data_IF_215940088452
#
_entry.id   IF_215940088452
#
_cell.length_a   1.000
_cell.length_b   1.000
_cell.length_c   1.000
_cell.angle_alpha   90.00
_cell.angle_beta   90.00
_cell.angle_gamma   90.00
#
_symmetry.space_group_name_H-M   'P 1'
#
loop_
_entity.id
_entity.type
_entity.pdbx_description
1 polymer ?
#
# COMPACT_ATOMS: atom_id res chain seq x y z
N UNK A 1 -18.41 -2.36 17.62
CA UNK A 1 -18.22 -1.34 16.72
C UNK A 1 -19.76 -0.96 16.31
N UNK A 2 -19.98 0.08 16.51
CA UNK A 2 -21.29 1.03 16.33
C UNK A 2 -21.08 1.08 14.70
N UNK A 3 -22.63 0.99 13.69
CA UNK A 3 -22.24 0.84 12.61
C UNK A 3 -24.10 1.32 12.09
N UNK A 4 -24.15 2.59 11.18
CA UNK A 4 -25.08 2.68 10.59
C UNK A 4 -25.39 2.67 9.19
N UNK A 5 -26.13 1.83 8.58
CA UNK A 5 -26.26 2.16 7.39
C UNK A 5 -26.99 3.00 6.60
N UNK A 6 -26.88 2.65 5.55
CA UNK A 6 -27.77 4.28 4.55
C UNK A 6 -27.59 3.97 3.31
N UNK A 7 -28.25 4.61 2.41
CA UNK A 7 -28.33 4.56 0.79
C UNK A 7 -28.40 6.04 0.06
N UNK A 8 -27.47 6.42 -0.51
CA UNK A 8 -27.34 7.24 -1.71
C UNK A 8 -28.19 7.39 -3.15
N UNK A 9 -29.11 8.17 -3.40
CA UNK A 9 -29.63 8.23 -4.73
C UNK A 9 -28.25 7.90 -6.00
N UNK A 10 -28.52 7.05 -6.95
CA UNK A 10 -27.40 7.12 -7.78
C UNK A 10 -28.23 6.49 -9.05
N UNK A 11 -29.06 6.73 -10.10
CA UNK A 11 -29.99 6.40 -10.74
C UNK A 11 -29.83 5.25 -11.53
N UNK A 12 -29.95 4.26 -12.25
CA UNK A 12 -31.12 3.93 -11.81
C UNK A 12 -31.19 2.58 -10.32
N UNK A 13 -29.90 3.30 -9.62
CA UNK A 13 -30.01 2.10 -8.38
C UNK A 13 -30.03 2.86 -6.95
N UNK A 14 -29.39 2.68 -5.88
CA UNK A 14 -28.41 3.40 -4.94
C UNK A 14 -27.25 3.06 -4.51
N UNK A 15 -26.71 3.79 -4.03
CA UNK A 15 -25.32 3.43 -3.68
C UNK A 15 -25.88 3.17 -1.96
N UNK A 16 -25.19 1.89 -1.52
CA UNK A 16 -25.03 0.82 -0.23
C UNK A 16 -24.51 1.28 0.33
N UNK A 17 -23.91 2.13 2.07
CA UNK A 17 -23.60 3.09 2.54
C UNK A 17 -23.37 2.38 3.77
N UNK A 18 -22.35 2.13 4.90
CA UNK A 18 -21.97 2.22 5.76
C UNK A 18 -20.94 2.91 6.52
N UNK A 19 -21.84 3.30 7.68
CA UNK A 19 -20.86 4.69 8.65
C UNK A 19 -20.63 3.80 9.81
N UNK A 20 -19.17 3.59 10.09
CA UNK A 20 -18.61 3.14 11.53
C UNK A 20 -17.89 4.10 12.00
N UNK A 21 -17.91 4.01 13.35
CA UNK A 21 -17.22 4.76 14.72
C UNK A 21 -17.45 4.28 15.73
N UNK A 22 -16.91 4.69 16.69
CA UNK A 22 -16.85 4.10 18.10
C UNK A 22 -17.82 4.70 18.90
N UNK A 23 -18.24 4.47 20.60
CA UNK A 23 -19.47 5.34 21.56
C UNK A 23 -19.02 5.53 23.16
N UNK A 24 -19.35 6.76 23.04
CA UNK A 24 -20.27 7.92 22.75
C UNK A 24 -19.37 8.90 22.40
N UNK A 25 -19.25 10.17 23.41
CA UNK A 25 -19.56 9.97 25.16
C UNK A 25 -20.28 10.89 25.30
N UNK A 26 -21.22 10.03 26.38
CA UNK A 26 -22.27 11.12 26.70
C UNK A 26 -23.81 9.75 26.49
N UNK A 27 -24.63 9.45 27.31
CA UNK A 27 -26.00 8.99 27.03
C UNK A 27 -26.83 10.20 27.40
N UNK A 28 -26.03 11.12 28.24
CA UNK A 28 -27.22 12.44 28.26
C UNK A 28 -27.08 13.53 27.32
N UNK A 29 -28.78 13.91 27.10
CA UNK A 29 -29.48 14.34 26.03
C UNK A 29 -29.46 15.86 26.09
N UNK A 30 -27.67 16.50 26.02
CA UNK A 30 -27.40 17.92 25.66
C UNK A 30 -26.38 18.30 25.28
N UNK A 31 -26.56 19.10 23.58
CA UNK A 31 -25.22 19.33 23.15
C UNK A 31 -24.84 18.03 22.22
N UNK A 32 -25.50 16.93 21.46
CA UNK A 32 -25.15 16.66 20.42
C UNK A 32 -24.98 16.84 18.90
N UNK A 33 -24.32 17.89 18.26
CA UNK A 33 -24.04 18.30 16.78
C UNK A 33 -22.62 18.41 16.77
N UNK A 34 -22.37 17.11 15.91
CA UNK A 34 -21.69 17.31 14.60
C UNK A 34 -20.06 16.51 15.19
N UNK A 35 -20.43 14.72 15.48
CA UNK A 35 -19.04 13.92 15.77
C UNK A 35 -19.27 12.38 14.16
N UNK A 36 -20.26 12.96 13.41
CA UNK A 36 -20.06 11.94 12.51
C UNK A 36 -19.80 11.84 11.19
N UNK A 37 -19.54 13.18 10.96
CA UNK A 37 -18.16 13.40 9.44
C UNK A 37 -17.19 12.55 9.76
N UNK A 38 -17.17 11.74 8.52
CA UNK A 38 -16.57 10.43 7.99
C UNK A 38 -14.75 11.19 7.75
N UNK A 39 -13.87 10.86 8.32
CA UNK A 39 -12.64 11.31 8.02
C UNK A 39 -12.43 10.41 6.69
N UNK A 40 -12.48 9.51 6.29
CA UNK A 40 -12.42 8.31 5.39
C UNK A 40 -14.04 8.23 4.31
N UNK A 41 -13.59 8.24 3.05
CA UNK A 41 -14.95 7.78 1.98
C UNK A 41 -13.56 6.59 1.17
N UNK A 42 -14.02 5.42 2.03
CA UNK A 42 -13.77 4.01 1.41
C UNK A 42 -14.20 2.75 0.38
N UNK A 43 -14.14 2.01 -0.61
CA UNK A 43 -14.78 1.29 -1.22
C UNK A 43 -13.66 -0.03 -1.40
N UNK A 44 -14.62 -1.00 -2.03
CA UNK A 44 -14.27 -2.06 -2.10
C UNK A 44 -13.42 -2.63 -3.16
N UNK A 45 -12.64 -4.03 -3.60
CA UNK A 45 -11.63 -4.44 -4.74
C UNK A 45 -13.26 -4.49 -5.54
N UNK A 46 -12.64 -5.47 -6.69
CA UNK A 46 -13.97 -5.80 -7.74
C UNK A 46 -14.41 -7.04 -7.29
N UNK A 47 -15.77 -7.26 -7.43
CA UNK A 47 -16.27 -8.12 -7.15
C UNK A 47 -17.36 -8.49 -5.11
N UNK A 48 -16.53 -7.42 -4.62
CA UNK A 48 -16.13 -7.46 -3.52
C UNK A 48 -17.74 -6.93 -2.67
N UNK A 49 -18.27 -6.94 -1.48
CA UNK A 49 -18.85 -6.37 -0.64
C UNK A 49 -18.36 -5.64 0.16
N UNK A 50 -19.27 -5.07 1.23
CA UNK A 50 -19.06 -4.29 2.47
C UNK A 50 -18.41 -5.75 3.49
N UNK A 51 -18.97 -6.30 3.38
CA UNK A 51 -18.89 -7.76 4.00
C UNK A 51 -18.15 -8.22 4.10
N UNK A 52 -17.01 -8.04 2.82
CA UNK A 52 -15.73 -8.65 2.83
C UNK A 52 -14.20 -8.64 3.74
N UNK A 53 -14.10 -9.44 3.97
CA UNK A 53 -12.96 -9.34 5.38
C UNK A 53 -11.88 -8.05 5.30
N UNK A 54 -11.24 -8.22 4.05
CA UNK A 54 -10.43 -6.90 3.95
C UNK A 54 -10.98 -5.62 3.85
N UNK A 55 -12.28 -5.21 3.81
CA UNK A 55 -13.18 -4.31 4.21
C UNK A 55 -13.78 -4.19 5.41
N UNK A 56 -14.28 -5.19 5.99
CA UNK A 56 -14.76 -5.13 7.75
C UNK A 56 -13.65 -5.50 8.59
N UNK A 57 -12.63 -5.80 8.26
CA UNK A 57 -11.73 -6.37 9.82
C UNK A 57 -10.90 -4.64 9.48
N UNK A 58 -10.95 -4.15 8.15
CA UNK A 58 -10.05 -2.83 8.23
C UNK A 58 -11.27 -1.42 8.65
N UNK A 59 -12.29 -1.30 8.07
CA UNK A 59 -12.75 -0.48 8.31
C UNK A 59 -13.20 -0.13 10.04
N UNK A 60 -13.49 -1.52 10.44
CA UNK A 60 -13.92 -2.10 12.67
C UNK A 60 -12.41 -1.29 12.89
N UNK A 61 -11.01 -1.35 11.82
CA UNK A 61 -10.14 -1.13 13.18
C UNK A 61 -10.17 0.57 13.23
N UNK A 62 -10.22 0.94 11.46
CA UNK A 62 -10.15 2.62 11.46
C UNK A 62 -11.15 3.29 12.04
N UNK A 63 -12.54 2.85 12.63
CA UNK A 63 -13.37 2.78 12.88
C UNK A 63 -13.27 3.39 14.63
N UNK A 64 -12.56 2.78 15.13
CA UNK A 64 -11.68 2.66 16.42
C UNK A 64 -11.04 4.17 16.89
N UNK A 65 -10.82 4.92 15.62
CA UNK A 65 -9.69 6.38 16.21
C UNK A 65 -11.06 7.04 15.35
N UNK A 66 -11.68 7.37 14.27
CA UNK A 66 -12.05 8.10 13.48
C UNK A 66 -12.95 7.54 12.50
N UNK A 67 -14.52 7.89 12.20
CA UNK A 67 -15.62 7.69 11.69
C UNK A 67 -15.16 7.48 9.53
N UNK A 68 -15.78 6.58 9.48
CA UNK A 68 -15.53 6.31 8.05
C UNK A 68 -16.42 5.36 7.40
N UNK A 69 -16.85 5.90 6.15
CA UNK A 69 -17.72 5.57 5.36
C UNK A 69 -17.49 4.58 4.41
N UNK A 70 -17.76 3.32 4.27
CA UNK A 70 -17.77 2.15 3.70
C UNK A 70 -18.84 1.80 2.38
N UNK A 71 -18.85 2.13 1.01
CA UNK A 71 -19.93 2.00 0.06
C UNK A 71 -19.38 0.96 -0.93
N UNK A 72 -20.79 0.46 -1.26
CA UNK A 72 -20.82 -0.68 -1.93
C UNK A 72 -20.84 -0.16 -3.52
N UNK A 73 -19.43 -0.24 -4.14
CA UNK A 73 -19.28 0.49 -5.63
C UNK A 73 -19.62 -1.09 -6.81
N UNK A 74 -19.96 -0.88 -7.81
CA UNK A 74 -19.93 -1.55 -8.86
C UNK A 74 -19.11 -2.07 -9.41
N UNK A 75 -18.77 -2.73 -10.68
CA UNK A 75 -17.91 -3.59 -11.38
C UNK A 75 -17.30 -2.54 -12.37
N UNK A 76 -17.72 -1.54 -12.58
CA UNK A 76 -17.68 -0.39 -13.92
C UNK A 76 -16.87 0.71 -13.30
N UNK A 77 -15.44 0.82 -13.44
CA UNK A 77 -14.43 2.03 -12.56
C UNK A 77 -14.83 3.42 -12.88
N UNK A 78 -15.50 3.77 -14.14
CA UNK A 78 -15.81 4.85 -14.51
C UNK A 78 -16.90 5.45 -13.56
N UNK A 79 -18.01 4.07 -13.36
CA UNK A 79 -19.40 4.29 -12.63
C UNK A 79 -19.19 4.80 -11.21
N UNK A 80 -17.48 3.88 -10.62
CA UNK A 80 -17.45 4.02 -8.94
C UNK A 80 -16.73 5.33 -8.98
N UNK A 81 -15.87 5.81 -9.52
CA UNK A 81 -15.92 7.27 -9.50
C UNK A 81 -17.04 8.35 -9.78
N UNK A 82 -17.66 7.97 -10.37
CA UNK A 82 -18.79 9.11 -10.19
C UNK A 82 -19.84 8.51 -8.74
N UNK A 83 -19.92 7.31 -7.84
CA UNK A 83 -20.37 6.80 -7.24
C UNK A 83 -19.66 7.79 -5.81
N UNK A 84 -18.19 7.69 -6.00
CA UNK A 84 -17.30 8.61 -5.15
C UNK A 84 -17.79 9.93 -5.02
N UNK A 85 -17.98 10.71 -6.46
CA UNK A 85 -18.61 11.76 -6.31
C UNK A 85 -20.35 12.53 -5.34
N UNK A 86 -20.92 10.77 -5.51
CA UNK A 86 -22.24 11.22 -5.19
C UNK A 86 -22.05 11.08 -3.22
N UNK A 87 -21.37 9.89 -2.99
CA UNK A 87 -20.59 9.71 -1.63
C UNK A 87 -20.22 11.28 -1.18
N UNK A 88 -19.00 11.85 -1.70
CA UNK A 88 -18.40 13.16 -1.29
C UNK A 88 -19.79 14.49 -0.96
N UNK A 89 -20.84 14.15 -2.01
CA UNK A 89 -21.87 15.36 -2.05
C UNK A 89 -22.63 15.03 -1.19
N UNK A 90 -22.64 13.75 -0.61
CA UNK A 90 -23.94 13.51 0.33
C UNK A 90 -23.16 13.12 2.05
N UNK A 91 -22.07 13.20 2.33
CA UNK A 91 -21.56 13.14 3.38
C UNK A 91 -20.36 14.45 3.40
N UNK A 92 -21.09 15.08 4.84
CA UNK A 92 -19.85 16.00 5.35
C UNK A 92 -18.53 15.13 5.25
N UNK A 93 -17.40 15.30 4.52
CA UNK A 93 -16.22 14.22 4.51
C UNK A 93 -14.59 15.08 5.06
N UNK A 94 -13.98 14.81 5.61
CA UNK A 94 -12.76 14.81 5.83
C UNK A 94 -12.01 14.31 4.31
N UNK A 95 -10.86 15.16 4.08
CA UNK A 95 -10.70 15.02 2.71
C UNK A 95 -9.64 14.14 2.43
N UNK A 96 -9.78 12.98 2.90
CA UNK A 96 -9.62 11.46 2.55
C UNK A 96 -10.24 10.35 2.03
N UNK A 97 -10.13 9.96 0.79
CA UNK A 97 -10.25 9.40 -0.09
C UNK A 97 -9.31 7.68 0.17
N UNK A 98 -10.19 6.39 0.06
CA UNK A 98 -9.39 5.28 -0.45
C UNK A 98 -10.21 4.18 -1.13
N UNK A 99 -9.84 3.17 -1.10
CA UNK A 99 -10.56 2.01 -1.47
C UNK A 99 -9.54 0.69 -1.28
N UNK A 100 -9.75 -0.51 -1.85
CA UNK A 100 -9.19 -2.00 -1.95
C UNK A 100 -8.88 -2.14 -3.57
N UNK A 101 -7.80 -2.40 -4.01
CA UNK A 101 -7.90 -2.62 -5.35
C UNK A 101 -8.20 -2.07 -6.22
N UNK A 102 -9.51 -2.58 -7.21
CA UNK A 102 -10.08 -1.48 -8.02
C UNK A 102 -10.76 -0.74 -7.20
N UNK A 103 -11.14 -0.48 -5.73
CA UNK A 103 -11.34 0.51 -5.07
C UNK A 103 -10.12 1.79 -4.76
N UNK A 104 -8.89 1.32 -4.92
CA UNK A 104 -8.36 2.22 -4.58
C UNK A 104 -8.01 2.76 -5.53
N UNK A 105 -7.85 2.47 -6.92
CA UNK A 105 -8.22 2.44 -8.25
C UNK A 105 -9.34 4.25 -8.47
N UNK A 106 -10.19 3.73 -8.00
CA UNK A 106 -11.74 4.56 -8.21
C UNK A 106 -11.07 5.95 -7.15
N UNK A 107 -10.66 5.46 -6.09
CA UNK A 107 -10.30 6.57 -5.07
C UNK A 107 -9.17 7.35 -5.65
N UNK A 108 -8.02 7.50 -6.12
CA UNK A 108 -7.30 7.75 -6.91
C UNK A 108 -7.91 8.68 -8.08
N UNK A 109 -8.42 7.67 -8.97
CA UNK A 109 -9.48 8.76 -10.14
C UNK A 109 -10.51 9.56 -9.71
N UNK A 110 -11.10 9.79 -8.40
CA UNK A 110 -11.86 10.64 -7.87
C UNK A 110 -11.55 11.69 -7.23
N UNK A 111 -10.05 11.60 -6.66
CA UNK A 111 -9.60 12.89 -6.11
C UNK A 111 -9.65 14.41 -6.45
N UNK A 112 -10.35 15.54 -6.19
CA UNK A 112 -10.33 16.55 -6.56
C UNK A 112 -9.54 17.35 -5.96
N UNK A 113 -9.30 18.91 -6.02
CA UNK A 113 -8.34 19.86 -5.84
C UNK A 113 -8.19 20.15 -4.08
N UNK A 114 -9.71 19.47 -3.71
CA UNK A 114 -9.73 19.43 -2.26
C UNK A 114 -9.74 18.11 -1.31
N UNK A 115 -9.04 17.21 -2.08
CA UNK A 115 -8.77 16.01 -1.81
C UNK A 115 -6.99 16.08 -0.76
N UNK A 116 -7.11 15.56 0.01
CA UNK A 116 -6.00 15.71 0.83
C UNK A 116 -5.04 14.34 1.12
N UNK A 117 -5.95 13.53 1.57
CA UNK A 117 -5.12 12.16 1.48
C UNK A 117 -5.58 11.52 0.60
N UNK A 118 -4.77 10.06 0.41
CA UNK A 118 -5.44 8.74 -0.18
C UNK A 118 -4.86 7.42 0.50
N UNK A 119 -5.36 6.80 0.97
CA UNK A 119 -5.32 5.26 1.49
C UNK A 119 -5.79 4.29 0.32
N UNK A 120 -4.83 3.72 -0.06
CA UNK A 120 -4.44 2.68 -1.14
C UNK A 120 -3.84 0.91 -1.03
N UNK A 121 -5.24 0.47 0.20
CA UNK A 121 -5.11 -0.88 -0.04
C UNK A 121 -4.79 -1.54 -1.12
N UNK A 122 -3.89 -2.89 -1.30
CA UNK A 122 -3.75 -3.91 -2.49
C UNK A 122 -3.78 -2.73 -3.69
N UNK A 123 -3.13 -2.05 -3.70
CA UNK A 123 -3.40 -1.29 -5.37
C UNK A 123 -2.73 -1.94 -6.29
N UNK A 124 -3.74 -2.12 -7.53
CA UNK A 124 -3.35 -3.26 -8.40
C UNK A 124 -2.50 -2.40 -9.71
N UNK A 125 -1.14 -2.08 -9.35
CA UNK A 125 -0.33 -1.21 -10.20
C UNK A 125 0.19 -2.09 -11.48
N UNK A 126 0.00 -3.41 -11.20
CA UNK A 126 -0.14 -4.13 -12.88
C UNK A 126 -0.89 -5.64 -12.68
N UNK A 127 -0.96 -5.70 -13.82
CA UNK A 127 -1.33 -7.01 -14.14
C UNK A 127 -0.90 -7.64 -15.60
N UNK A 128 -1.36 -8.97 -15.79
CA UNK A 128 -0.48 -9.68 -16.78
C UNK A 128 -0.94 -8.73 -18.36
N UNK A 129 -1.98 -7.63 -18.23
CA UNK A 129 -2.40 -7.05 -19.65
C UNK A 129 -1.77 -5.44 -19.35
N UNK A 130 -1.32 -4.40 -18.61
CA UNK A 130 -1.29 -3.22 -18.54
C UNK A 130 -0.05 -3.05 -16.95
N UNK A 131 0.14 -1.56 -17.24
CA UNK A 131 0.94 -1.21 -15.76
C UNK A 131 -0.03 0.26 -15.58
N UNK A 132 -0.33 0.28 -14.44
CA UNK A 132 -1.84 1.51 -14.06
C UNK A 132 -0.65 2.49 -12.61
N UNK A 133 0.61 3.45 -13.23
CA UNK A 133 1.43 3.38 -12.55
C UNK A 133 1.20 5.18 -13.11
N UNK A 134 0.91 6.03 -14.42
CA UNK A 134 0.82 6.89 -14.75
C UNK A 134 -0.49 7.59 -13.68
N UNK A 135 -1.36 7.17 -13.49
CA UNK A 135 -2.71 7.69 -12.35
C UNK A 135 -2.20 7.44 -11.18
N UNK A 136 -0.87 7.21 -10.56
CA UNK A 136 -0.50 7.68 -9.29
C UNK A 136 0.52 8.89 -9.52
N UNK A 137 1.33 9.08 -10.69
CA UNK A 137 2.18 9.75 -10.88
C UNK A 137 1.68 11.44 -10.97
N UNK A 138 0.63 11.03 -11.39
CA UNK A 138 -0.47 12.79 -11.81
C UNK A 138 -1.37 12.76 -10.73
N UNK A 139 -0.70 12.19 -9.46
CA UNK A 139 -1.20 12.63 -8.29
C UNK A 139 -0.65 14.39 -7.94
N UNK A 140 -1.56 14.98 -7.70
CA UNK A 140 -1.11 16.26 -6.98
C UNK A 140 -0.31 16.53 -5.83
N UNK A 141 0.78 17.49 -6.22
CA UNK A 141 1.93 17.33 -5.16
C UNK A 141 1.44 17.32 -3.90
N UNK A 142 0.56 18.23 -3.08
CA UNK A 142 -0.32 18.55 -2.30
C UNK A 142 -0.97 17.43 -1.33
N UNK A 143 -1.33 16.11 -2.02
CA UNK A 143 -1.60 14.90 -1.85
C UNK A 143 -0.67 14.08 -0.99
N UNK A 144 -1.09 13.78 0.15
CA UNK A 144 -0.21 13.06 0.65
C UNK A 144 -0.76 11.22 0.52
N UNK A 145 -0.31 10.36 0.36
CA UNK A 145 -0.61 9.03 -0.13
C UNK A 145 0.17 7.44 0.53
N UNK A 146 -1.06 7.10 1.67
CA UNK A 146 -0.31 6.12 2.05
C UNK A 146 -0.92 4.21 0.77
N UNK A 147 0.35 4.13 0.88
CA UNK A 147 0.04 2.63 0.31
C UNK A 147 0.22 1.83 1.30
N UNK A 148 -1.06 0.42 1.17
CA UNK A 148 -1.00 -0.52 2.35
C UNK A 148 -1.09 -1.77 1.08
N UNK A 149 0.17 -2.30 1.71
CA UNK A 149 0.36 -3.39 0.30
C UNK A 149 1.01 -4.93 1.23
N UNK A 150 0.16 -5.92 0.87
CA UNK A 150 0.99 -7.06 1.24
C UNK A 150 2.06 -7.81 0.32
N UNK A 151 3.02 -8.25 0.97
CA UNK A 151 4.53 -8.60 0.65
C UNK A 151 4.52 -9.99 -0.64
N UNK A 152 3.26 -11.03 -0.61
CA UNK A 152 2.95 -11.70 -1.43
C UNK A 152 1.33 -11.04 -2.13
N UNK A 153 1.72 -9.96 -2.66
CA UNK A 153 0.46 -9.14 -3.96
C UNK A 153 1.47 -9.06 -5.07
N UNK A 154 0.54 -10.11 -5.85
CA UNK A 154 0.95 -10.33 -7.13
C UNK A 154 0.59 -9.47 -8.50
N UNK A 155 -0.10 -8.37 -8.08
CA UNK A 155 -0.47 -7.22 -8.30
C UNK A 155 0.45 -6.03 -8.03
N UNK A 156 1.07 -6.07 -7.27
CA UNK A 156 1.61 -4.84 -6.62
C UNK A 156 2.56 -5.03 -6.13
N UNK A 157 4.01 -5.83 -6.89
CA UNK A 157 5.30 -6.18 -6.63
C UNK A 157 6.17 -4.93 -5.76
N UNK A 158 7.02 -4.91 -4.53
CA UNK A 158 6.81 -3.66 -3.63
C UNK A 158 8.38 -2.89 -4.33
N UNK A 159 9.22 -3.63 -4.82
CA UNK A 159 10.10 -2.80 -6.08
C UNK A 159 9.19 -2.17 -7.29
N UNK A 160 8.69 -2.65 -7.49
CA UNK A 160 7.69 -1.89 -8.89
C UNK A 160 7.58 -0.41 -8.42
N UNK A 161 6.47 -1.01 -7.39
CA UNK A 161 5.71 0.15 -6.54
C UNK A 161 7.35 1.50 -5.80
N UNK A 162 8.02 0.70 -5.01
CA UNK A 162 9.09 1.99 -5.29
C UNK A 162 9.37 2.30 -6.24
N UNK A 163 9.39 1.68 -7.19
CA UNK A 163 10.18 2.74 -8.43
C UNK A 163 9.08 3.36 -8.67
N UNK A 164 7.88 3.69 -8.78
CA UNK A 164 6.78 4.80 -9.07
C UNK A 164 6.63 5.54 -7.90
N UNK A 165 6.86 4.95 -6.85
CA UNK A 165 6.80 6.25 -5.25
C UNK A 165 8.09 7.31 -5.73
N UNK A 166 9.17 6.69 -5.79
CA UNK A 166 10.41 7.48 -6.25
C UNK A 166 10.31 8.82 -7.11
N UNK A 167 9.07 8.40 -8.44
CA UNK A 167 8.88 9.32 -9.28
C UNK A 167 7.43 10.11 -8.80
N UNK A 168 7.07 9.95 -8.01
CA UNK A 168 5.80 10.81 -7.39
C UNK A 168 6.00 12.36 -7.11
N UNK A 169 5.20 12.83 -7.61
CA UNK A 169 5.63 14.33 -6.43
C UNK A 169 4.90 14.71 -5.56
N UNK A 170 3.99 13.38 -5.34
CA UNK A 170 3.35 13.85 -3.76
C UNK A 170 4.41 12.78 -3.01
N UNK A 171 3.57 13.08 -1.70
CA UNK A 171 4.40 12.34 -0.42
C UNK A 171 3.95 11.24 -0.21
N UNK A 172 4.55 9.78 -0.12
CA UNK A 172 3.95 8.65 -0.13
C UNK A 172 4.45 8.02 1.10
N UNK A 173 3.59 7.40 2.09
CA UNK A 173 4.05 6.26 2.81
C UNK A 173 3.73 4.80 2.61
N UNK A 174 4.48 4.18 3.20
CA UNK A 174 4.30 2.74 2.67
C UNK A 174 4.05 2.10 3.78
N UNK A 175 2.92 0.86 3.86
CA UNK A 175 2.47 0.10 5.08
C UNK A 175 2.97 -1.02 4.34
N UNK A 176 3.95 -2.08 4.72
CA UNK A 176 4.29 -3.22 4.33
C UNK A 176 3.56 -4.18 5.32
N UNK A 177 2.44 -5.30 5.09
CA UNK A 177 1.83 -6.37 5.48
C UNK A 177 2.38 -7.65 5.44
N UNK A 178 3.16 -7.93 6.36
CA UNK A 178 3.83 -9.21 5.88
C UNK A 178 3.23 -10.48 5.73
N UNK A 179 3.71 -11.43 4.82
CA UNK A 179 2.74 -12.60 4.46
C UNK A 179 1.22 -12.41 3.57
N UNK A 180 0.79 -10.56 3.67
CA UNK A 180 -0.68 -10.73 3.34
C UNK A 180 -0.40 -11.03 1.74
N UNK A 181 -1.73 -11.70 0.96
CA UNK A 181 -2.18 -11.61 -0.74
C UNK A 181 -2.71 -10.63 -1.12
N UNK A 182 -2.76 -10.64 -2.20
CA UNK A 182 -3.73 -9.29 -2.95
C UNK A 182 -5.25 -9.18 -2.51
N UNK A 183 -5.49 -10.06 -1.88
CA UNK A 183 -7.04 -10.26 -0.65
C UNK A 183 -6.90 -9.57 0.35
N UNK A 184 -5.71 -9.43 1.20
CA UNK A 184 -4.86 -9.02 2.41
C UNK A 184 -5.72 -10.45 3.34
N UNK A 185 -5.46 -11.42 2.92
CA UNK A 185 -5.53 -12.54 3.50
C UNK A 185 -4.36 -12.80 3.94
N UNK A 186 -4.22 -13.25 5.18
CA UNK A 186 -3.00 -14.39 5.68
C UNK A 186 -3.05 -15.60 5.82
N UNK A 187 -1.64 -16.23 5.68
CA UNK A 187 -1.16 -17.76 6.20
C UNK A 187 -0.72 -17.33 7.37
N UNK A 188 -1.57 -18.46 8.80
CA UNK A 188 -2.71 -19.05 9.02
C UNK A 188 -3.81 -18.02 8.97
N UNK A 189 -4.65 -18.42 8.54
CA UNK A 189 -6.25 -17.84 8.33
C UNK A 189 -6.64 -17.06 9.10
N UNK A 190 -6.65 -17.85 10.43
CA UNK A 190 -7.29 -16.94 11.88
C UNK A 190 -6.43 -15.33 11.79
N UNK A 191 -5.04 -15.15 11.43
CA UNK A 191 -4.22 -13.95 11.36
C UNK A 191 -5.27 -12.77 10.68
N UNK A 192 -5.94 -12.93 9.59
CA UNK A 192 -5.90 -12.36 8.58
C UNK A 192 -7.03 -11.37 9.60
N UNK A 193 -7.82 -11.26 10.48
CA UNK A 193 -9.26 -10.58 11.12
C UNK A 193 -8.00 -9.51 12.21
N UNK A 194 -7.23 -10.00 12.87
CA UNK A 194 -6.30 -9.21 13.77
C UNK A 194 -5.64 -8.42 13.04
N UNK A 195 -4.96 -8.87 11.71
CA UNK A 195 -3.95 -7.62 11.15
C UNK A 195 -4.61 -6.96 10.51
N UNK A 196 -5.89 -7.41 9.66
CA UNK A 196 -7.00 -6.23 9.11
C UNK A 196 -7.24 -5.16 10.03
N UNK A 197 -7.50 -5.40 11.02
CA UNK A 197 -8.30 -4.53 12.04
C UNK A 197 -6.98 -3.42 12.68
N UNK A 198 -5.66 -3.92 12.97
CA UNK A 198 -4.29 -3.38 12.96
C UNK A 198 -3.97 -2.47 11.98
N UNK A 199 -4.54 -2.88 10.75
CA UNK A 199 -4.03 -1.93 9.51
C UNK A 199 -5.10 -1.08 9.18
N UNK A 200 -6.02 -0.78 9.94
CA UNK A 200 -6.75 -0.44 10.12
C UNK A 200 -6.95 1.22 11.00
N UNK A 201 -6.75 0.88 12.08
CA UNK A 201 -6.00 1.24 13.07
C UNK A 201 -5.10 2.33 12.54
N UNK A 202 -3.48 1.51 11.87
CA UNK A 202 -2.15 2.40 11.67
C UNK A 202 -3.15 3.68 10.61
N UNK A 203 -3.74 2.66 9.60
CA UNK A 203 -4.26 4.25 7.92
C UNK A 203 -5.36 5.17 9.34
N UNK A 204 -6.13 4.47 10.21
CA UNK A 204 -6.65 6.35 10.92
C UNK A 204 -5.56 6.59 11.10
N UNK A 205 -4.36 6.48 12.38
CA UNK A 205 -3.30 6.61 12.86
C UNK A 205 -2.38 8.08 11.97
N UNK A 206 -2.06 7.80 11.28
CA UNK A 206 -2.11 8.77 9.77
C UNK A 206 -2.64 9.06 8.94
N UNK A 207 -4.19 9.17 9.01
CA UNK A 207 -4.82 10.25 8.49
C UNK A 207 -4.89 11.43 9.49
N UNK A 208 -4.99 11.08 10.55
CA UNK A 208 -5.45 12.14 12.00
C UNK A 208 -3.95 12.71 11.97
N UNK A 209 -2.60 12.25 11.99
CA UNK A 209 -1.65 12.66 12.05
C UNK A 209 -0.32 11.23 11.91
N UNK A 210 0.59 12.19 10.34
CA UNK A 210 2.06 11.69 10.41
C UNK A 210 2.81 12.26 10.04
N UNK A 211 3.69 11.72 10.23
CA UNK A 211 5.41 11.92 10.37
C UNK A 211 5.94 12.76 8.75
N UNK A 212 6.21 13.39 8.56
CA UNK A 212 6.87 13.08 6.90
C UNK A 212 8.29 12.74 7.13
N UNK A 213 9.41 12.45 8.13
CA UNK A 213 10.60 11.62 7.96
C UNK A 213 10.21 10.10 7.93
N UNK A 214 9.32 9.86 8.77
CA UNK A 214 8.61 8.14 9.14
C UNK A 214 7.43 7.50 7.98
N UNK A 215 8.02 7.42 7.06
CA UNK A 215 7.27 6.79 5.99
C UNK A 215 7.09 5.45 5.53
N UNK A 216 8.08 4.34 6.15
CA UNK A 216 8.11 3.42 5.95
C UNK A 216 7.57 2.21 7.55
N UNK A 217 6.51 1.79 7.28
CA UNK A 217 6.13 0.45 8.07
C UNK A 217 5.47 -1.11 7.85
N UNK A 218 6.31 -1.62 9.00
CA UNK A 218 6.23 -3.20 8.38
C UNK A 218 4.89 -3.38 9.81
N UNK A 219 4.30 -4.22 9.45
CA UNK A 219 3.01 -5.49 10.07
C UNK A 219 3.34 -6.48 9.83
N UNK A 220 3.32 -7.43 10.43
CA UNK A 220 4.04 -8.79 10.88
C UNK A 220 2.76 -9.81 11.87
N UNK A 221 2.71 -11.17 11.60
CA UNK A 221 1.98 -11.94 12.53
C UNK A 221 3.17 -12.96 13.14
N UNK A 222 3.08 -12.90 14.44
CA UNK A 222 3.94 -14.21 14.73
C UNK A 222 3.29 -14.25 16.27
N UNK A 223 2.64 -15.64 16.25
CA UNK A 223 1.71 -15.67 17.48
C UNK A 223 0.11 -14.42 17.59
N UNK A 224 0.84 -13.18 17.33
CA UNK A 224 0.05 -12.14 17.89
C UNK A 224 0.09 -11.42 16.43
N UNK A 225 -0.23 -9.63 16.69
CA UNK A 225 0.23 -8.66 15.76
C UNK A 225 1.19 -7.76 16.24
N UNK A 226 2.44 -8.24 15.29
CA UNK A 226 3.31 -7.15 15.81
C UNK A 226 3.60 -6.15 14.70
N UNK A 227 3.95 -4.68 15.21
CA UNK A 227 3.37 -3.32 14.25
C UNK A 227 5.12 -2.90 14.53
N UNK A 228 5.68 -2.64 13.52
CA UNK A 228 7.60 -1.81 13.36
C UNK A 228 7.38 -0.26 14.02
N UNK A 229 6.33 0.02 13.74
CA UNK A 229 6.19 1.60 14.34
C UNK A 229 6.38 1.96 12.74
N UNK A 230 6.11 3.90 12.48
CA UNK A 230 6.66 3.99 11.64
C UNK A 230 8.20 4.61 11.62
N UNK A 231 9.37 4.22 10.65
CA UNK A 231 9.95 4.10 10.77
C UNK A 231 10.98 5.00 9.24
N UNK A 232 12.54 6.01 9.27
CA UNK A 232 12.85 6.81 8.62
C UNK A 232 12.96 5.48 6.91
N UNK A 233 12.59 6.10 5.80
CA UNK A 233 12.91 5.26 4.68
C UNK A 233 14.17 5.04 4.34
N UNK A 234 14.76 3.83 4.19
CA UNK A 234 15.92 3.22 3.83
C UNK A 234 16.65 4.27 2.39
N UNK A 235 17.93 5.07 3.09
CA UNK A 235 18.43 5.61 2.25
C UNK A 235 18.79 4.76 0.70
N UNK A 236 18.68 5.93 -0.21
CA UNK A 236 18.73 5.44 -1.80
C UNK A 236 20.07 4.92 -2.53
N UNK A 237 21.11 4.91 -1.35
CA UNK A 237 22.39 4.23 -1.90
C UNK A 237 22.73 3.81 -0.20
N UNK A 238 23.19 2.43 -0.16
CA UNK A 238 24.01 2.13 0.50
C UNK A 238 25.93 2.41 0.16
N UNK A 239 26.63 3.75 0.24
CA UNK A 239 27.58 3.24 -0.50
C UNK A 239 28.49 2.42 -0.46
N UNK A 240 29.14 2.46 -1.89
CA UNK A 240 29.78 1.21 -2.03
C UNK A 240 31.57 1.56 -1.61
N UNK A 241 31.34 1.07 -0.66
CA UNK A 241 32.38 1.33 -0.08
C UNK A 241 32.58 -0.54 0.21
N UNK A 242 33.43 -0.68 -0.59
CA UNK A 242 34.47 -1.95 -1.65
C UNK A 242 35.34 -2.17 -0.46
N UNK A 243 35.38 -3.14 0.65
CA UNK A 243 36.64 -3.18 1.75
C UNK A 243 37.86 -3.51 0.85
N UNK A 244 38.81 -2.58 1.13
CA UNK A 244 40.20 -2.13 0.31
C UNK A 244 40.98 -3.33 0.91
N UNK A 245 40.65 -4.08 -0.10
CA UNK A 245 41.92 -5.40 -0.43
C UNK A 245 43.20 -4.73 0.27
N UNK A 246 43.48 -5.38 1.55
CA UNK A 246 44.96 -5.23 1.53
C UNK A 246 46.17 -6.01 0.89
N UNK A 247 46.37 -5.34 0.15
CA UNK A 247 47.69 -6.07 -0.73
C UNK A 247 48.77 -6.42 0.70
N UNK A 248 48.81 -8.10 0.62
CA UNK A 248 49.70 -8.31 1.56
C UNK A 248 51.24 -8.15 0.65
N UNK A 249 51.94 -7.05 0.93
CA UNK A 249 53.54 -7.12 0.34
C UNK A 249 54.43 -8.21 0.76
N UNK A 250 54.53 -9.34 0.50
CA UNK A 250 54.94 -10.43 1.17
C UNK A 250 56.42 -9.83 0.13
N UNK A 251 57.55 -10.28 0.49
CA UNK A 251 59.09 -10.47 0.50
C UNK A 251 59.36 -11.40 -0.92
N UNK A 252 60.23 -10.37 -2.02
CA UNK A 252 60.87 -11.11 -3.02
C UNK A 252 61.76 -11.86 -2.44
N UNK A 253 62.23 -12.68 -2.57
CA UNK A 253 63.38 -13.96 -2.51
C UNK A 253 63.44 -14.68 -3.92
N UNK A 254 64.75 -14.11 -4.29
CA UNK A 254 65.69 -14.90 -5.48
C UNK A 254 66.15 -15.88 -5.68
N UNK A 255 66.08 -17.00 -6.74
CA UNK A 255 66.98 -18.04 -6.63
C UNK A 255 66.57 -18.14 -8.38
N UNK A 256 67.69 -19.34 -8.70
CA UNK A 256 68.31 -18.93 -10.04
C UNK A 256 67.62 -19.89 -11.34
N UNK A 257 68.40 -19.26 -12.60
CA UNK A 257 68.40 -19.52 -13.82
C UNK A 257 69.19 -21.07 -13.91
N UNK A 258 68.21 -21.97 -14.52
CA UNK A 258 68.95 -22.94 -15.59
C UNK A 258 68.54 -22.50 -16.84
N UNK A 259 69.07 -23.61 -18.00
CA UNK A 259 68.49 -23.40 -19.33
C UNK A 259 69.12 -24.98 -20.08
N UNK A 260 68.14 -25.60 -20.75
CA UNK A 260 68.18 -26.09 -22.20
C UNK A 260 66.77 -27.32 -22.07
N UNK A 261 66.58 -27.27 -23.15
CA UNK A 261 66.79 -26.89 -24.51
C UNK A 261 66.33 -28.13 -25.65
N UNK A 262 65.86 -27.49 -27.40
CA UNK A 262 65.75 -28.43 -28.23
C UNK A 262 63.91 -28.05 -28.30
N UNK A 263 63.46 -27.73 -29.52
CA UNK A 263 63.23 -28.33 -30.84
C UNK A 263 62.14 -29.78 -30.68
N UNK A 264 61.12 -29.41 -31.93
CA UNK A 264 60.84 -29.18 -33.39
C UNK A 264 60.03 -30.22 -33.27
N UNK A 265 58.81 -29.35 -34.38
CA UNK A 265 58.22 -29.44 -35.46
C UNK A 265 56.96 -30.67 -35.09
N UNK A 266 55.87 -30.76 -35.84
CA UNK A 266 55.22 -29.82 -37.46
C UNK A 266 53.82 -30.48 -37.13
N UNK A 267 52.84 -30.01 -37.82
CA UNK A 267 52.02 -30.20 -39.22
C UNK A 267 50.57 -30.99 -38.77
N UNK A 268 49.43 -30.99 -39.09
CA UNK A 268 48.32 -31.25 -39.66
C UNK A 268 48.04 -32.52 -39.08
N UNK A 269 46.07 -33.31 -39.77
CA UNK A 269 45.56 -32.90 -40.65
C UNK A 269 44.27 -32.55 -39.78
N UNK A 270 43.24 -32.12 -40.71
CA UNK A 270 41.55 -32.34 -40.64
C UNK A 270 41.21 -33.71 -41.36
N UNK A 271 40.50 -34.46 -40.90
CA UNK A 271 39.62 -34.83 -42.18
C UNK A 271 38.07 -34.43 -41.00
N UNK A 272 36.80 -34.66 -41.88
CA UNK A 272 35.59 -34.73 -41.70
C UNK A 272 34.56 -35.72 -42.15
N UNK A 273 33.96 -36.56 -41.32
CA UNK A 273 32.41 -36.44 -41.62
C UNK A 273 31.86 -36.18 -40.62
#
# INVERSE_FOLDING_TARGET
MPQQSFEIAFTPKTINCILSFDKSPGDDATEFQNTKTPSLIFTHGAGGTLSSDGIANFSSGFATQSPVVCFKGNMNLTSRVKMFSEVMRNQDFAACLGGRSMGARAAVMAATPDTQQLVLASYPLHTNKETRDQILLDIEPGVDVLFVIGDKDTMCHLSRLQTVRDKMKCKTWLLVVHGADHGMNMSPKSATAAIGIKTGVIAAEWAIARDNSKREGRLSWDQDVEWSEWCESIPKNPSTTQPKQQENILGKKQRPSEKDGGKKVSKRRKIQV
#
